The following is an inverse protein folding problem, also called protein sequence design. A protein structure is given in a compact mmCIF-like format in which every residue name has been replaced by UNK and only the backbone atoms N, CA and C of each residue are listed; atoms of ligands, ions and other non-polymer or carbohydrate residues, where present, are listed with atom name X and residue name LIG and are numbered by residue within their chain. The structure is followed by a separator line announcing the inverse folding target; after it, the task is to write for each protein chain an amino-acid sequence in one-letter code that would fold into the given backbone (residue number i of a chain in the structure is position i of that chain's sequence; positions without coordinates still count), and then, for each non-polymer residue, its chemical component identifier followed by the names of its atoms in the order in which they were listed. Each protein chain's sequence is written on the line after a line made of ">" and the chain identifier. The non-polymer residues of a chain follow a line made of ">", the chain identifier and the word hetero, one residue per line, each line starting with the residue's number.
data_IF_924066672958
#
_entry.id   IF_924066672958
#
_cell.length_a   1.000
_cell.length_b   1.000
_cell.length_c   1.000
_cell.angle_alpha   90.00
_cell.angle_beta   90.00
_cell.angle_gamma   90.00
#
_symmetry.space_group_name_H-M   'P 1'
#
loop_
_entity.id
_entity.type
_entity.pdbx_description
1 polymer ?
#
# COMPACT_ATOMS: atom_id res chain seq x y z
N UNK A 1 -15.40 -49.79 -14.40
CA UNK A 1 -16.27 -48.97 -15.86
C UNK A 1 -17.18 -48.17 -16.06
N UNK A 2 -17.22 -47.05 -16.04
CA UNK A 2 -17.97 -46.19 -17.01
C UNK A 2 -16.94 -44.57 -17.34
N UNK A 3 -16.04 -44.34 -17.78
CA UNK A 3 -15.55 -43.02 -18.22
C UNK A 3 -17.51 -42.94 -18.71
N UNK A 4 -17.27 -40.96 -18.52
CA UNK A 4 -18.13 -39.78 -18.98
C UNK A 4 -16.74 -38.61 -19.15
N UNK A 5 -16.70 -38.58 -20.68
CA UNK A 5 -16.46 -37.25 -21.62
C UNK A 5 -16.77 -36.46 -21.17
N UNK A 6 -17.09 -34.97 -21.16
CA UNK A 6 -17.74 -33.92 -21.18
C UNK A 6 -16.90 -33.25 -22.05
N UNK A 7 -17.31 -32.88 -23.34
CA UNK A 7 -16.84 -31.59 -24.04
C UNK A 7 -17.54 -30.29 -24.37
N UNK A 8 -16.75 -29.49 -23.72
CA UNK A 8 -17.51 -28.21 -23.63
C UNK A 8 -17.11 -27.12 -24.71
N UNK A 9 -18.22 -26.40 -25.78
CA UNK A 9 -17.83 -26.08 -26.96
C UNK A 9 -17.16 -24.90 -26.27
N UNK A 10 -16.85 -23.83 -26.50
CA UNK A 10 -16.18 -22.50 -25.96
C UNK A 10 -16.96 -21.50 -27.54
N UNK A 11 -17.96 -20.79 -27.46
CA UNK A 11 -18.30 -19.81 -28.24
C UNK A 11 -17.68 -18.91 -28.43
N UNK A 12 -16.88 -18.30 -29.05
CA UNK A 12 -16.13 -16.99 -29.28
C UNK A 12 -17.52 -15.91 -30.47
N UNK A 13 -17.62 -14.86 -29.14
CA UNK A 13 -18.27 -14.10 -30.33
C UNK A 13 -17.61 -12.56 -30.11
N UNK A 14 -17.66 -12.32 -31.45
CA UNK A 14 -16.59 -11.13 -31.62
C UNK A 14 -17.68 -9.68 -31.31
N UNK A 15 -16.89 -8.98 -30.77
CA UNK A 15 -17.36 -7.29 -30.47
C UNK A 15 -16.87 -6.77 -31.84
N UNK A 16 -17.78 -6.15 -32.51
CA UNK A 16 -17.41 -5.04 -33.33
C UNK A 16 -17.26 -3.62 -32.29
N UNK A 17 -15.66 -2.94 -33.02
CA UNK A 17 -15.78 -1.48 -32.43
C UNK A 17 -16.25 -0.50 -33.34
N UNK A 18 -16.92 0.19 -32.61
CA UNK A 18 -17.46 1.57 -33.40
C UNK A 18 -16.37 2.98 -33.13
N UNK A 19 -16.35 3.22 -33.99
CA UNK A 19 -15.25 4.67 -33.77
C UNK A 19 -15.99 5.48 -34.10
N UNK A 20 -16.34 6.55 -33.26
CA UNK A 20 -16.58 7.84 -33.04
C UNK A 20 -15.61 8.73 -33.73
N UNK A 21 -16.41 9.49 -34.67
CA UNK A 21 -15.69 10.32 -35.59
C UNK A 21 -15.65 11.93 -34.33
N UNK A 22 -14.34 12.34 -34.44
CA UNK A 22 -14.35 13.52 -33.68
C UNK A 22 -14.37 14.96 -34.99
N UNK A 23 -15.59 15.74 -34.67
CA UNK A 23 -15.58 17.04 -35.17
C UNK A 23 -14.73 18.67 -34.72
N UNK A 24 -14.06 18.95 -35.71
CA UNK A 24 -13.02 20.16 -35.47
C UNK A 24 -13.74 21.32 -35.59
N UNK A 25 -13.85 21.83 -34.52
CA UNK A 25 -14.43 23.38 -34.41
C UNK A 25 -12.82 24.33 -34.96
N UNK A 26 -13.53 25.36 -35.86
CA UNK A 26 -12.92 26.28 -36.56
C UNK A 26 -12.23 27.57 -35.55
N UNK A 27 -10.93 28.24 -35.94
CA UNK A 27 -10.94 29.12 -35.22
C UNK A 27 -11.39 30.05 -35.49
N UNK A 28 -11.83 31.59 -35.04
CA UNK A 28 -12.33 32.32 -34.96
C UNK A 28 -10.70 33.75 -35.12
N UNK A 29 -10.96 34.83 -36.03
CA UNK A 29 -9.93 35.44 -36.48
C UNK A 29 -9.52 36.54 -35.55
N UNK A 30 -9.01 37.48 -35.25
CA UNK A 30 -8.52 38.29 -34.72
C UNK A 30 -8.65 40.30 -34.64
N UNK A 31 -8.60 39.96 -33.75
CA UNK A 31 -9.35 41.69 -33.40
C UNK A 31 -8.09 42.48 -33.07
N UNK A 32 -8.53 43.62 -34.08
CA UNK A 32 -7.12 44.79 -34.09
C UNK A 32 -6.99 45.48 -33.19
N UNK A 33 -5.77 46.47 -32.79
CA UNK A 33 -5.43 47.03 -31.30
C UNK A 33 -5.75 48.67 -31.02
N UNK A 34 -6.31 48.54 -29.59
CA UNK A 34 -6.44 50.15 -29.48
C UNK A 34 -4.90 50.68 -29.04
N UNK A 35 -5.48 52.27 -29.34
CA UNK A 35 -3.96 52.62 -29.45
C UNK A 35 -3.75 53.45 -27.63
N UNK A 36 -2.48 53.62 -27.59
CA UNK A 36 -2.25 53.91 -25.54
C UNK A 36 -2.58 55.22 -25.44
N UNK A 37 -2.47 55.70 -24.22
CA UNK A 37 -2.88 56.88 -23.63
C UNK A 37 -1.79 57.24 -22.49
N UNK A 38 -1.64 58.43 -22.60
CA UNK A 38 -0.32 59.30 -22.06
C UNK A 38 0.36 58.47 -21.10
N UNK A 39 1.74 59.61 -20.17
CA UNK A 39 1.93 59.01 -18.93
C UNK A 39 2.04 59.86 -18.06
N UNK A 40 2.89 59.47 -17.13
CA UNK A 40 3.25 60.18 -15.57
C UNK A 40 2.44 59.94 -14.19
N UNK A 41 3.11 58.89 -13.86
CA UNK A 41 3.23 59.15 -12.58
C UNK A 41 3.97 58.36 -11.73
N UNK A 42 5.69 59.01 -10.96
CA UNK A 42 6.22 57.99 -10.33
C UNK A 42 6.11 56.61 -9.71
N UNK A 43 6.44 55.62 -9.82
CA UNK A 43 6.02 54.45 -8.27
C UNK A 43 6.75 54.91 -7.25
N UNK A 44 6.06 55.33 -6.33
CA UNK A 44 6.41 55.59 -4.48
C UNK A 44 6.78 53.80 -4.67
N UNK A 45 8.29 53.76 -3.67
CA UNK A 45 8.86 52.56 -3.31
C UNK A 45 7.94 51.91 -2.68
N UNK A 46 8.04 50.31 -2.65
CA UNK A 46 7.24 49.14 -2.28
C UNK A 46 8.20 49.32 -0.53
N UNK A 47 6.85 49.11 0.14
CA UNK A 47 7.18 48.48 1.60
C UNK A 47 8.09 47.18 1.60
N UNK A 48 8.90 47.62 2.36
CA UNK A 48 10.27 46.57 2.85
C UNK A 48 9.32 45.39 2.83
N UNK A 49 9.62 44.19 2.36
CA UNK A 49 8.74 42.77 2.44
C UNK A 49 9.19 42.29 3.66
N UNK A 50 8.27 42.21 5.05
CA UNK A 50 8.80 41.31 5.88
C UNK A 50 9.10 39.96 5.41
N UNK A 51 10.70 39.57 5.77
CA UNK A 51 10.91 38.25 5.31
C UNK A 51 10.42 37.42 5.87
N UNK A 52 9.61 36.08 5.49
CA UNK A 52 9.10 35.29 6.09
C UNK A 52 9.67 34.51 6.96
N UNK A 53 9.13 34.32 8.52
CA UNK A 53 9.47 34.04 9.59
C UNK A 53 9.54 32.38 9.08
N UNK A 54 11.05 32.46 9.55
CA UNK A 54 11.26 30.40 9.11
C UNK A 54 10.70 29.97 9.64
N UNK A 55 10.02 29.01 9.65
CA UNK A 55 8.82 27.85 9.78
C UNK A 55 9.69 27.04 10.55
N UNK A 56 9.56 27.26 11.78
CA UNK A 56 10.16 26.32 12.69
C UNK A 56 10.18 24.53 11.96
N UNK A 57 10.99 24.06 11.73
CA UNK A 57 10.98 22.89 11.06
C UNK A 57 10.63 21.42 11.95
N UNK A 58 9.48 20.83 11.10
CA UNK A 58 8.83 20.35 11.81
C UNK A 58 9.24 18.96 12.49
N UNK A 59 9.43 17.93 13.23
CA UNK A 59 9.83 17.52 13.90
C UNK A 59 9.90 15.60 13.09
N UNK A 60 11.12 15.32 12.50
CA UNK A 60 10.98 14.41 11.69
C UNK A 60 10.28 13.04 12.19
N UNK A 61 9.53 12.46 12.11
CA UNK A 61 8.57 11.15 12.13
C UNK A 61 9.72 10.37 12.27
N UNK A 62 8.87 9.17 13.60
CA UNK A 62 9.79 8.20 14.46
C UNK A 62 8.92 7.41 14.28
N UNK A 63 9.31 6.11 14.36
CA UNK A 63 8.50 4.71 14.42
C UNK A 63 8.10 4.51 15.88
N UNK A 64 7.04 4.28 16.01
CA UNK A 64 6.72 3.96 17.38
C UNK A 64 7.16 3.01 18.10
N UNK A 65 7.48 2.74 19.29
CA UNK A 65 8.56 1.56 19.84
C UNK A 65 8.13 0.23 20.87
N UNK A 66 6.46 0.81 20.69
CA UNK A 66 5.86 0.08 21.23
C UNK A 66 4.13 -0.10 20.37
N UNK A 67 3.17 -1.03 20.55
CA UNK A 67 1.87 -1.32 19.95
C UNK A 67 2.13 -1.80 18.94
N UNK A 68 1.05 -2.36 18.24
CA UNK A 68 0.54 -3.41 17.36
C UNK A 68 1.63 -2.78 15.96
N UNK A 69 1.02 -1.54 15.40
CA UNK A 69 2.29 -0.91 14.84
C UNK A 69 3.85 -0.86 14.92
N UNK A 70 4.31 -1.00 16.12
CA UNK A 70 5.72 -0.97 16.22
C UNK A 70 5.93 -2.93 16.05
N UNK A 71 5.29 -3.62 16.02
CA UNK A 71 4.99 -4.88 16.01
C UNK A 71 5.37 -5.32 14.70
N UNK A 72 4.48 -4.97 13.54
CA UNK A 72 4.25 -5.07 12.66
C UNK A 72 5.82 -4.36 11.68
N UNK A 73 5.90 -3.63 12.02
CA UNK A 73 6.85 -2.78 11.35
C UNK A 73 8.48 -3.47 11.41
N UNK A 74 8.31 -3.70 13.07
CA UNK A 74 9.78 -4.89 13.23
C UNK A 74 10.14 -5.83 12.80
N UNK A 75 8.62 -7.05 12.59
CA UNK A 75 8.67 -7.90 11.67
C UNK A 75 8.99 -7.72 9.96
N UNK A 76 8.47 -6.53 9.93
CA UNK A 76 8.56 -5.93 8.00
C UNK A 76 10.19 -5.78 7.85
N UNK A 77 10.49 -5.13 8.84
CA UNK A 77 11.86 -4.32 8.73
C UNK A 77 12.90 -5.71 9.38
N UNK A 78 12.94 -6.75 10.35
CA UNK A 78 13.93 -7.78 10.37
C UNK A 78 13.71 -9.16 9.98
N UNK A 79 12.24 -9.48 9.23
CA UNK A 79 12.20 -10.32 8.57
C UNK A 79 11.75 -10.02 6.80
N UNK A 80 10.82 -9.50 6.05
CA UNK A 80 10.47 -9.29 5.07
C UNK A 80 11.41 -8.82 4.33
N UNK A 81 11.89 -7.73 4.79
CA UNK A 81 13.30 -6.69 4.02
C UNK A 81 14.25 -7.90 3.75
N UNK A 82 14.87 -8.35 4.45
CA UNK A 82 15.76 -9.24 4.14
C UNK A 82 15.59 -10.97 3.51
N UNK A 83 14.23 -11.21 3.82
CA UNK A 83 13.88 -12.00 3.31
C UNK A 83 13.77 -11.99 1.62
N UNK A 84 13.07 -10.81 0.77
CA UNK A 84 13.06 -10.49 -0.69
C UNK A 84 14.36 -10.80 -0.90
N UNK A 85 15.14 -9.95 -0.40
CA UNK A 85 16.71 -10.22 -0.82
C UNK A 85 17.57 -11.61 -0.62
N UNK A 86 16.67 -12.41 -0.77
CA UNK A 86 17.44 -13.77 -0.47
C UNK A 86 17.80 -14.07 0.79
N UNK A 87 17.65 -14.26 2.14
CA UNK A 87 17.63 -14.35 3.73
C UNK A 87 16.78 -15.65 3.73
N UNK A 88 17.24 -16.49 4.60
CA UNK A 88 16.87 -17.48 5.19
C UNK A 88 15.71 -17.12 5.91
N UNK A 89 14.15 -17.37 5.54
CA UNK A 89 13.19 -17.24 6.10
C UNK A 89 13.41 -18.15 7.50
N UNK A 90 13.25 -19.18 7.81
CA UNK A 90 13.83 -19.59 9.02
C UNK A 90 14.58 -19.09 10.08
N UNK A 91 15.08 -18.73 9.91
CA UNK A 91 16.55 -18.04 10.16
C UNK A 91 16.33 -16.63 10.69
N UNK A 92 15.58 -15.74 9.70
CA UNK A 92 15.19 -14.42 10.15
C UNK A 92 13.91 -14.43 11.00
N UNK A 93 13.11 -15.27 10.95
CA UNK A 93 11.93 -15.42 11.93
C UNK A 93 12.09 -15.67 12.74
N UNK A 94 12.95 -17.08 13.30
CA UNK A 94 13.75 -17.07 14.56
C UNK A 94 14.56 -16.15 15.40
N UNK A 95 15.37 -15.62 14.51
CA UNK A 95 16.11 -14.16 15.28
C UNK A 95 15.00 -13.23 15.54
N UNK A 96 13.72 -12.75 14.90
CA UNK A 96 13.09 -12.00 15.16
C UNK A 96 12.32 -12.32 16.67
N UNK A 97 12.65 -13.39 16.79
CA UNK A 97 11.94 -14.00 18.48
C UNK A 97 10.50 -14.15 17.67
N UNK A 98 10.00 -14.79 16.53
CA UNK A 98 9.21 -15.62 16.07
C UNK A 98 9.10 -16.96 16.57
N UNK A 99 7.45 -18.13 16.98
CA UNK A 99 7.30 -19.24 17.19
C UNK A 99 6.92 -19.63 16.07
N UNK A 100 7.42 -20.78 15.69
CA UNK A 100 7.01 -22.25 14.85
C UNK A 100 5.16 -22.40 15.20
N UNK A 101 4.73 -22.22 14.42
CA UNK A 101 3.42 -22.91 14.45
C UNK A 101 2.77 -23.96 13.26
N UNK A 102 1.90 -24.78 13.16
CA UNK A 102 1.20 -24.67 11.80
C UNK A 102 -0.45 -24.54 11.79
N UNK A 103 -0.29 -24.00 10.69
CA UNK A 103 -1.71 -23.42 10.55
C UNK A 103 -1.80 -23.91 8.84
N UNK A 104 -2.85 -24.48 8.57
CA UNK A 104 -3.74 -25.13 7.83
C UNK A 104 -3.05 -25.82 7.04
N UNK A 105 -2.16 -26.99 7.70
CA UNK A 105 -1.22 -27.66 7.18
C UNK A 105 0.33 -27.31 7.09
N UNK A 106 0.37 -26.07 6.81
CA UNK A 106 1.60 -25.79 6.14
C UNK A 106 2.27 -24.85 7.54
N UNK A 107 3.70 -24.79 7.82
CA UNK A 107 4.28 -24.20 8.51
C UNK A 107 4.39 -22.51 8.63
N UNK A 108 4.38 -22.38 9.67
CA UNK A 108 4.51 -20.49 9.85
C UNK A 108 4.99 -20.08 10.89
N UNK A 109 5.45 -18.67 10.91
CA UNK A 109 5.70 -18.26 12.34
C UNK A 109 5.11 -17.24 12.59
N UNK A 110 4.97 -17.31 13.86
CA UNK A 110 3.73 -16.07 14.45
C UNK A 110 5.02 -15.26 15.83
N UNK A 111 4.35 -14.18 15.73
CA UNK A 111 4.63 -13.11 16.76
C UNK A 111 3.21 -13.18 17.53
N UNK A 112 3.03 -12.53 18.67
CA UNK A 112 1.64 -12.04 19.19
C UNK A 112 1.74 -10.57 18.78
N UNK A 113 0.45 -9.77 18.72
CA UNK A 113 0.31 -8.44 18.50
C UNK A 113 0.19 -7.80 20.14
N UNK A 114 0.14 -6.72 20.99
CA UNK A 114 0.06 -5.77 21.81
C UNK A 114 -1.57 -6.88 22.86
N UNK A 115 -1.44 -6.40 23.76
CA UNK A 115 -2.33 -6.48 24.53
C UNK A 115 -2.84 -8.17 24.87
N UNK A 116 -2.11 -8.93 24.65
CA UNK A 116 -2.00 -10.79 25.00
C UNK A 116 -3.37 -11.27 25.01
N UNK A 117 -4.03 -10.56 23.76
CA UNK A 117 -5.00 -11.59 22.76
C UNK A 117 -4.77 -12.33 22.41
N UNK A 118 -4.44 -14.15 22.31
CA UNK A 118 -4.03 -15.16 22.02
C UNK A 118 -4.51 -15.21 20.60
N UNK A 119 -5.67 -14.37 19.92
CA UNK A 119 -5.86 -14.45 18.39
C UNK A 119 -5.63 -13.62 17.75
N UNK A 120 -4.63 -12.59 18.12
CA UNK A 120 -4.08 -11.70 17.99
C UNK A 120 -2.42 -11.67 17.70
N UNK A 121 -2.06 -12.04 16.04
CA UNK A 121 -0.87 -11.89 15.71
C UNK A 121 -0.35 -11.48 14.40
N UNK A 122 1.05 -11.41 14.30
CA UNK A 122 1.46 -11.24 12.81
C UNK A 122 1.85 -12.54 12.46
N UNK A 123 1.39 -12.88 11.64
CA UNK A 123 2.48 -14.29 10.91
C UNK A 123 3.05 -14.61 9.74
N UNK A 124 3.89 -14.27 9.13
CA UNK A 124 4.23 -15.03 8.12
C UNK A 124 4.49 -15.92 7.86
N UNK A 125 4.25 -16.24 6.44
CA UNK A 125 4.29 -17.15 5.39
C UNK A 125 5.82 -17.26 5.10
N UNK A 126 5.45 -19.16 4.78
CA UNK A 126 7.10 -19.15 3.69
C UNK A 126 6.57 -18.74 2.46
N UNK A 127 7.23 -18.41 1.90
CA UNK A 127 7.46 -17.68 0.28
C UNK A 127 7.14 -18.79 -0.07
N UNK A 128 7.34 -19.79 -0.36
CA UNK A 128 7.45 -20.90 -1.26
C UNK A 128 8.33 -20.49 -2.68
N UNK A 129 8.00 -20.20 -3.73
CA UNK A 129 8.75 -20.44 -5.02
C UNK A 129 8.86 -19.09 -5.16
N UNK A 130 8.30 -17.96 -4.99
CA UNK A 130 8.34 -16.54 -5.00
C UNK A 130 9.02 -15.75 -3.70
N UNK A 131 10.08 -15.96 -3.76
CA UNK A 131 11.22 -15.57 -2.94
C UNK A 131 10.84 -13.84 -2.71
N UNK A 132 10.43 -13.07 -3.76
CA UNK A 132 10.50 -12.19 -3.72
C UNK A 132 9.30 -11.00 -3.24
N UNK A 133 8.39 -11.94 -2.80
CA UNK A 133 7.50 -11.21 -1.99
C UNK A 133 7.61 -11.84 -0.71
N UNK A 134 7.31 -11.15 0.47
CA UNK A 134 6.95 -11.33 1.77
C UNK A 134 5.35 -10.77 2.05
N UNK A 135 4.83 -11.98 2.72
CA UNK A 135 3.75 -11.94 3.17
C UNK A 135 3.52 -12.09 4.41
N UNK A 136 2.48 -11.18 5.35
CA UNK A 136 2.00 -11.19 6.42
C UNK A 136 0.80 -11.45 6.67
N UNK A 137 0.24 -12.19 7.08
CA UNK A 137 -1.30 -12.70 7.95
C UNK A 137 -1.14 -11.50 9.24
N UNK A 138 -2.21 -10.54 9.55
CA UNK A 138 -2.28 -10.21 10.87
C UNK A 138 -4.14 -10.25 11.17
N UNK A 139 -3.84 -10.48 12.33
CA UNK A 139 -4.92 -10.64 13.02
C UNK A 139 -4.73 -9.87 14.34
N UNK A 140 -5.90 -8.83 14.19
CA UNK A 140 -6.01 -7.41 15.55
C UNK A 140 -7.14 -7.26 15.68
N UNK A 141 -7.27 -6.37 16.90
CA UNK A 141 -8.23 -5.73 17.98
C UNK A 141 -9.31 -5.40 15.88
N UNK A 142 -10.34 -5.49 16.66
CA UNK A 142 -11.51 -5.33 15.50
C UNK A 142 -11.51 -3.71 15.97
N UNK A 143 -11.47 -3.17 14.10
CA UNK A 143 -11.40 -1.66 13.96
C UNK A 143 -9.79 -0.90 14.24
N UNK A 144 -8.93 -2.02 14.71
CA UNK A 144 -7.37 -1.79 15.34
C UNK A 144 -6.41 -1.22 14.42
N UNK A 145 -7.11 -1.38 12.87
CA UNK A 145 -6.15 -1.20 11.76
C UNK A 145 -5.01 0.73 11.97
N UNK A 146 -5.61 1.41 12.76
CA UNK A 146 -5.42 3.00 12.89
C UNK A 146 -3.65 2.62 13.29
N UNK A 147 -3.26 2.12 14.32
CA UNK A 147 -2.29 2.34 14.47
C UNK A 147 -1.72 1.68 14.03
N UNK A 148 -1.47 0.37 12.96
CA UNK A 148 -0.64 -0.33 12.07
C UNK A 148 -0.45 0.26 10.87
N UNK A 149 -1.77 1.37 9.95
CA UNK A 149 -1.54 2.07 9.24
C UNK A 149 -0.21 2.91 9.46
N UNK A 150 -0.65 3.71 10.43
CA UNK A 150 0.30 4.79 10.80
C UNK A 150 1.72 4.65 11.10
N UNK A 151 1.81 3.54 11.20
CA UNK A 151 3.37 3.17 11.00
C UNK A 151 3.91 2.40 10.16
N UNK A 152 2.93 1.82 8.99
CA UNK A 152 3.35 1.56 7.91
C UNK A 152 3.31 2.88 7.02
N UNK A 153 2.77 3.80 7.24
CA UNK A 153 3.10 5.73 6.83
C UNK A 153 4.46 6.15 6.88
N UNK A 154 4.52 6.25 8.43
CA UNK A 154 5.98 6.30 9.03
C UNK A 154 7.07 5.60 8.41
N UNK A 155 7.04 4.11 8.16
CA UNK A 155 8.19 3.03 8.21
C UNK A 155 8.01 3.61 6.53
N UNK A 156 7.22 3.44 5.40
CA UNK A 156 7.79 3.86 3.82
C UNK A 156 7.93 5.20 3.89
N UNK A 157 7.86 6.39 4.80
CA UNK A 157 8.16 7.23 4.61
C UNK A 157 9.87 7.46 4.91
N UNK A 158 10.27 6.81 6.09
CA UNK A 158 11.33 6.40 6.68
C UNK A 158 12.37 5.55 5.34
N UNK A 159 12.00 4.55 4.78
CA UNK A 159 12.41 4.05 3.90
C UNK A 159 13.39 4.47 2.52
N UNK A 160 14.67 4.01 2.32
CA UNK A 160 15.31 4.43 1.19
C UNK A 160 15.16 3.29 0.34
N UNK A 161 15.13 4.09 -0.85
CA UNK A 161 14.43 4.84 -1.39
C UNK A 161 12.96 5.20 -0.59
N UNK A 162 12.49 6.26 -0.36
CA UNK A 162 11.52 6.76 0.09
C UNK A 162 10.23 6.27 -0.86
N UNK A 163 9.10 5.81 -0.58
CA UNK A 163 7.59 4.81 -0.70
C UNK A 163 6.25 5.74 -0.23
N UNK A 164 6.25 6.58 -1.16
CA UNK A 164 4.84 7.55 -1.46
C UNK A 164 3.86 6.94 -0.93
N UNK A 165 2.45 7.39 -0.81
CA UNK A 165 1.15 6.21 -0.51
C UNK A 165 1.01 6.75 -1.87
N UNK A 166 0.57 5.35 -2.47
CA UNK A 166 -0.22 5.58 -3.91
C UNK A 166 -1.60 5.24 -3.53
N UNK A 167 -1.76 4.72 -3.30
CA UNK A 167 -3.19 4.01 -3.26
C UNK A 167 -4.06 3.75 -1.81
N UNK A 168 -5.15 3.92 -1.54
CA UNK A 168 -5.99 3.66 -1.14
C UNK A 168 -7.43 3.64 -1.52
N UNK A 169 -7.93 2.31 -1.74
CA UNK A 169 -9.67 2.10 -2.47
C UNK A 169 -9.98 0.64 -2.13
N UNK A 170 -11.30 1.28 -1.84
CA UNK A 170 -12.14 0.78 -1.82
C UNK A 170 -13.22 -0.32 -2.85
N UNK A 171 -12.61 -1.77 -2.64
CA UNK A 171 -13.39 -2.48 -3.72
C UNK A 171 -14.58 -3.13 -3.01
N UNK A 172 -15.93 -2.85 -3.39
CA UNK A 172 -16.79 -3.67 -3.14
C UNK A 172 -17.01 -5.43 -3.87
N UNK A 173 -17.36 -6.42 -3.46
CA UNK A 173 -17.43 -7.31 -3.73
C UNK A 173 -18.77 -8.20 -2.72
N UNK A 174 -19.09 -9.01 -4.05
CA UNK A 174 -20.54 -9.84 -2.87
C UNK A 174 -20.09 -10.15 -2.06
N UNK A 175 -19.29 -11.09 -1.70
CA UNK A 175 -18.67 -11.86 -0.65
C UNK A 175 -17.70 -11.51 0.30
N UNK A 176 -16.95 -10.32 -0.15
CA UNK A 176 -16.10 -9.34 0.44
C UNK A 176 -15.64 -8.20 0.28
N UNK A 177 -15.18 -7.21 1.37
CA UNK A 177 -14.64 -6.05 1.07
C UNK A 177 -13.71 -5.71 1.17
N UNK A 178 -12.52 -5.51 0.08
CA UNK A 178 -11.26 -5.41 0.35
C UNK A 178 -11.05 -3.58 0.17
N UNK A 179 -10.43 -3.02 1.48
CA UNK A 179 -9.76 -2.04 1.77
C UNK A 179 -7.89 -1.95 1.49
N UNK A 180 -7.63 -1.35 0.42
CA UNK A 180 -6.32 -1.13 0.27
C UNK A 180 -5.36 -0.21 0.44
N UNK A 181 -4.45 -0.04 1.00
CA UNK A 181 -3.26 1.01 0.94
C UNK A 181 -2.27 0.55 0.37
N UNK A 182 -1.47 1.36 -0.29
CA UNK A 182 -0.11 0.94 -1.21
C UNK A 182 0.58 1.79 -1.25
N UNK A 183 1.96 1.97 -0.87
CA UNK A 183 3.23 2.47 -1.09
C UNK A 183 4.25 2.09 -1.79
N UNK A 184 4.57 2.87 -3.05
CA UNK A 184 5.23 1.97 -3.97
C UNK A 184 6.42 3.14 -4.41
N UNK A 185 7.59 2.74 -4.58
CA UNK A 185 8.53 3.49 -4.89
C UNK A 185 9.10 2.11 -6.44
N UNK A 186 9.20 3.18 -7.51
CA UNK A 186 9.21 2.53 -9.46
C UNK A 186 10.19 3.66 -10.22
N UNK A 187 10.91 2.83 -10.73
CA UNK A 187 12.04 3.47 -11.84
C UNK A 187 12.03 2.43 -12.90
N UNK A 188 12.91 2.84 -14.09
CA UNK A 188 13.20 2.29 -14.72
C UNK A 188 13.94 0.55 -14.53
N UNK A 189 14.50 0.43 -13.76
CA UNK A 189 15.38 -0.48 -13.08
C UNK A 189 15.33 -1.34 -11.95
N UNK A 190 14.24 -0.64 -10.90
CA UNK A 190 13.39 -1.36 -9.77
C UNK A 190 12.29 -1.05 -9.32
N UNK A 191 11.26 -1.71 -8.85
CA UNK A 191 10.46 -1.54 -8.16
C UNK A 191 10.53 -1.89 -6.54
N UNK A 192 9.82 -1.61 -5.75
CA UNK A 192 9.58 -1.53 -3.91
C UNK A 192 7.94 -1.65 -3.99
N UNK A 193 7.55 -2.52 -3.70
CA UNK A 193 6.03 -2.32 -2.89
C UNK A 193 5.83 -3.08 -1.71
N UNK A 194 5.08 -2.06 -0.73
CA UNK A 194 4.28 -2.29 0.28
C UNK A 194 2.64 -2.21 -0.10
N UNK A 195 2.09 -3.60 0.49
CA UNK A 195 0.81 -3.32 0.13
C UNK A 195 -0.48 -3.90 1.15
N UNK A 196 -1.35 -3.18 1.84
CA UNK A 196 -1.64 -3.28 3.26
C UNK A 196 -3.16 -3.85 2.65
N UNK A 197 -3.63 -4.99 2.76
CA UNK A 197 -5.04 -5.27 2.19
C UNK A 197 -5.82 -5.69 3.46
N UNK A 198 -6.87 -5.04 3.96
CA UNK A 198 -7.93 -5.37 4.68
C UNK A 198 -9.28 -6.07 4.40
N UNK A 199 -9.75 -7.10 4.70
CA UNK A 199 -10.77 -7.93 3.89
C UNK A 199 -12.40 -7.56 5.51
N UNK A 200 -13.15 -7.30 4.31
CA UNK A 200 -14.31 -7.35 6.02
C UNK A 200 -15.28 -7.99 5.26
N UNK A 201 -17.04 -8.02 5.54
CA UNK A 201 -17.85 -8.33 5.16
C UNK A 201 -18.36 -7.18 4.09
N UNK A 202 -18.91 -7.58 3.11
CA UNK A 202 -19.88 -6.17 2.62
C UNK A 202 -19.87 -5.12 2.90
N UNK A 203 -21.39 -5.27 4.45
CA UNK A 203 -21.62 -4.63 5.01
C UNK A 203 -20.49 -3.65 6.01
N UNK A 204 -19.15 -4.08 5.57
CA UNK A 204 -18.04 -2.89 6.73
C UNK A 204 -17.90 -3.88 7.62
N UNK A 205 -18.75 -5.40 8.56
CA UNK A 205 -18.17 -5.81 9.33
C UNK A 205 -17.05 -7.15 9.41
N UNK A 206 -16.46 -7.11 10.30
CA UNK A 206 -15.41 -7.98 10.63
C UNK A 206 -15.95 -9.58 9.57
N UNK A 207 -14.86 -10.13 9.11
CA UNK A 207 -14.92 -11.57 8.37
C UNK A 207 -15.21 -12.46 9.53
N UNK A 208 -14.57 -12.54 10.82
CA UNK A 208 -14.53 -13.31 12.08
C UNK A 208 -15.15 -12.40 13.23
N UNK A 209 -15.42 -12.76 14.02
CA UNK A 209 -16.25 -12.02 15.11
C UNK A 209 -15.24 -12.12 16.19
N UNK A 210 -13.97 -12.16 16.28
CA UNK A 210 -13.08 -12.31 17.74
C UNK A 210 -11.81 -10.80 16.92
N UNK A 211 -11.63 -11.36 15.65
CA UNK A 211 -10.30 -10.25 15.08
C UNK A 211 -10.91 -9.86 13.97
N UNK A 212 -10.22 -8.24 13.42
CA UNK A 212 -9.84 -7.83 12.32
C UNK A 212 -9.10 -8.60 11.43
N UNK A 213 -8.74 -8.64 10.08
CA UNK A 213 -7.96 -9.44 9.15
C UNK A 213 -7.44 -8.84 8.16
N UNK A 214 -5.95 -8.62 8.51
CA UNK A 214 -5.53 -7.99 6.39
C UNK A 214 -4.31 -8.95 6.13
N UNK A 215 -3.70 -8.53 4.87
CA UNK A 215 -2.27 -9.39 4.13
C UNK A 215 -1.43 -8.15 4.02
N UNK A 216 -0.16 -8.09 4.68
CA UNK A 216 0.90 -6.98 4.51
C UNK A 216 1.52 -7.72 3.71
N UNK A 217 1.51 -7.33 2.39
CA UNK A 217 2.48 -7.86 1.28
C UNK A 217 3.88 -6.89 1.30
N UNK A 218 4.97 -7.31 0.93
CA UNK A 218 6.19 -6.47 0.83
C UNK A 218 7.00 -7.27 -0.37
N UNK A 219 7.25 -6.54 -1.24
CA UNK A 219 8.42 -7.11 -2.54
C UNK A 219 9.36 -5.73 -2.82
N UNK A 220 10.01 -6.63 -3.33
CA UNK A 220 11.42 -5.66 -4.08
C UNK A 220 11.73 -6.86 -5.11
N UNK A 221 11.85 -5.89 -6.47
CA UNK A 221 12.42 -6.41 -7.65
C UNK A 221 13.19 -5.46 -8.15
N UNK A 222 14.28 -6.04 -9.20
CA UNK A 222 15.19 -5.76 -9.80
C UNK A 222 14.99 -5.91 -11.39
N UNK A 223 14.67 -5.01 -12.50
CA UNK A 223 14.65 -5.54 -14.11
C UNK A 223 15.93 -5.30 -14.74
#
# INVERSE_FOLDING_TARGET
>A
MRTAAIASLIAVAGLASAAAAQTTADPAAPAAPAAPPAADAAPAAPPAEAAPAAEAAKPEPTLPTDGDGAVVTNVLTKVCVPMVKGGDYVSLATAAGMKKAKKDGNVVYTLPLTGGVKDYMVIVENPGSNKQVCSLKLQYAIDGEKPIIRSLNIWAYLHDPYMPAQRNDYVPATDVKRITNSWEYFTDHESQGLVFVQLKKPDGTPLNAKYDQATLLYSERTF
#
